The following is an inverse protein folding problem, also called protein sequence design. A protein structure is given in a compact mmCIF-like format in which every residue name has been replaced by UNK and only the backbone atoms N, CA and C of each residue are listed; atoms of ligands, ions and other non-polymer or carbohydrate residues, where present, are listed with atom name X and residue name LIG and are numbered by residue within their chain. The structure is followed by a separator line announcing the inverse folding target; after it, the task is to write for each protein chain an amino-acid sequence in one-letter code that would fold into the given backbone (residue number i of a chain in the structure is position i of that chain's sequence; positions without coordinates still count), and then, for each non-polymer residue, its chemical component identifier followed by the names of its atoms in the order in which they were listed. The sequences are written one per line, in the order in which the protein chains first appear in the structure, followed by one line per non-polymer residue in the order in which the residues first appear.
data_IF_355880212832
#
_entry.id   IF_355880212832
#
_cell.length_a   1.000
_cell.length_b   1.000
_cell.length_c   1.000
_cell.angle_alpha   90.00
_cell.angle_beta   90.00
_cell.angle_gamma   90.00
#
_symmetry.space_group_name_H-M   'P 1'
#
loop_
_entity.id
_entity.type
_entity.pdbx_description
1 polymer ?
#
# COMPACT_ATOMS: atom_id res chain seq x y z
N UNK A 1 15.62 18.16 -4.77
CA UNK A 1 16.03 16.54 -4.85
C UNK A 1 15.56 15.95 -3.56
N UNK A 2 14.62 14.58 -3.37
CA UNK A 2 14.43 14.40 -2.41
C UNK A 2 15.72 13.55 -2.12
N UNK A 3 15.88 13.55 -0.75
CA UNK A 3 17.39 12.54 -0.14
C UNK A 3 16.21 11.41 0.19
N UNK A 4 16.77 10.18 -0.13
CA UNK A 4 16.63 8.97 -0.26
C UNK A 4 17.28 7.81 0.75
N UNK A 5 17.35 7.08 1.24
CA UNK A 5 17.67 6.11 2.05
C UNK A 5 17.60 4.63 1.42
N UNK A 6 18.63 3.73 1.19
CA UNK A 6 18.39 2.27 0.60
C UNK A 6 18.45 1.60 1.88
N UNK A 7 17.31 0.46 2.07
CA UNK A 7 17.75 -0.12 3.11
C UNK A 7 16.64 -1.03 3.21
N UNK A 8 17.27 -2.43 2.98
CA UNK A 8 16.61 -3.63 2.81
C UNK A 8 16.67 -3.52 0.89
N UNK A 9 15.12 -4.16 1.09
CA UNK A 9 14.41 -3.93 -0.76
C UNK A 9 13.20 -2.12 -0.72
N UNK A 10 13.63 -1.39 -0.04
CA UNK A 10 13.22 -0.42 0.21
C UNK A 10 14.40 0.73 -0.24
N UNK A 11 13.49 2.37 -0.99
CA UNK A 11 13.84 3.29 -1.34
C UNK A 11 13.00 4.21 -0.27
N UNK A 12 13.43 4.38 0.21
CA UNK A 12 12.28 4.87 1.55
C UNK A 12 13.23 7.00 1.68
N UNK A 13 12.09 7.97 1.87
CA UNK A 13 12.54 9.34 2.16
C UNK A 13 13.34 9.41 3.60
N UNK A 14 14.05 10.37 3.36
CA UNK A 14 15.17 10.20 4.49
C UNK A 14 14.49 10.96 5.72
N UNK A 15 13.58 12.16 5.44
CA UNK A 15 12.72 12.59 6.83
C UNK A 15 12.39 11.36 7.47
N UNK A 16 11.41 10.62 6.67
CA UNK A 16 10.68 9.66 7.36
C UNK A 16 11.40 8.56 7.90
N UNK A 17 12.86 8.06 7.59
CA UNK A 17 13.80 7.12 7.73
C UNK A 17 13.83 7.50 9.50
N UNK A 18 14.50 8.86 9.50
CA UNK A 18 15.12 9.72 10.47
C UNK A 18 13.82 9.34 11.75
N UNK A 19 13.10 10.21 11.68
CA UNK A 19 11.69 10.27 12.21
C UNK A 19 11.66 8.72 12.99
N UNK A 20 11.41 8.03 11.94
CA UNK A 20 11.06 6.39 12.30
C UNK A 20 12.30 6.25 13.33
N UNK A 21 13.22 5.94 13.19
CA UNK A 21 14.50 5.38 14.12
C UNK A 21 14.70 6.67 15.15
N UNK A 22 15.03 8.09 15.39
CA UNK A 22 15.01 8.66 16.58
C UNK A 22 13.96 9.14 17.02
N UNK A 23 12.85 8.87 16.96
CA UNK A 23 11.57 10.05 17.49
C UNK A 23 10.72 8.86 17.75
N UNK A 24 10.31 7.67 17.24
CA UNK A 24 9.36 6.51 16.89
C UNK A 24 9.83 5.76 17.61
N UNK A 25 10.87 5.28 16.93
CA UNK A 25 11.41 3.40 17.78
C UNK A 25 11.98 3.31 18.79
N UNK A 26 13.04 5.11 19.60
CA UNK A 26 12.79 4.79 21.32
C UNK A 26 12.08 4.42 21.83
N UNK A 27 12.71 3.69 22.69
CA UNK A 27 11.50 2.81 24.11
C UNK A 27 10.69 1.92 23.99
N UNK A 28 10.46 1.50 22.55
CA UNK A 28 9.59 0.89 22.12
C UNK A 28 10.30 -0.81 21.80
N UNK A 29 11.38 -1.02 22.28
CA UNK A 29 12.23 -2.40 22.00
C UNK A 29 12.34 -2.35 20.87
N UNK A 30 11.84 -2.12 19.82
CA UNK A 30 11.92 -2.52 17.98
C UNK A 30 13.32 -1.35 17.42
N UNK A 31 14.62 -2.45 17.29
CA UNK A 31 15.22 -1.70 16.17
C UNK A 31 15.25 -1.35 15.00
N UNK A 32 15.07 -0.36 14.69
CA UNK A 32 14.51 0.83 13.37
C UNK A 32 15.25 -0.10 12.04
N UNK A 33 16.57 -0.19 11.98
CA UNK A 33 16.95 -0.97 10.72
C UNK A 33 16.56 -2.31 10.28
N UNK A 34 15.86 -3.41 11.55
CA UNK A 34 15.41 -4.47 11.68
C UNK A 34 13.87 -4.30 11.42
N UNK A 35 13.18 -3.33 11.54
CA UNK A 35 12.20 -2.98 10.98
C UNK A 35 11.80 -2.54 9.87
N UNK A 36 12.94 -1.34 9.28
CA UNK A 36 12.89 -1.24 7.88
C UNK A 36 12.85 -2.52 7.13
N UNK A 37 13.83 -3.27 7.47
CA UNK A 37 14.61 -4.30 6.90
C UNK A 37 13.06 -5.54 6.76
N UNK A 38 12.64 -5.65 7.93
CA UNK A 38 11.24 -6.61 8.12
C UNK A 38 10.06 -6.09 7.03
N UNK A 39 9.69 -4.71 6.68
CA UNK A 39 8.57 -4.16 6.13
C UNK A 39 9.29 -4.41 4.68
N UNK A 40 10.38 -4.09 4.33
CA UNK A 40 11.02 -4.44 2.88
C UNK A 40 10.38 -5.97 2.69
N UNK A 41 11.16 -6.72 3.17
CA UNK A 41 10.42 -8.06 2.61
C UNK A 41 8.93 -8.71 2.79
N UNK A 42 8.11 -7.49 3.87
CA UNK A 42 6.59 -7.94 3.85
C UNK A 42 6.07 -6.65 2.60
N UNK A 43 6.58 -6.05 2.11
CA UNK A 43 6.30 -5.02 1.25
C UNK A 43 6.28 -5.87 -0.85
N UNK A 44 7.69 -6.41 -0.49
CA UNK A 44 8.17 -7.73 -1.46
C UNK A 44 7.12 -8.54 -1.62
N UNK A 45 6.66 -9.67 -0.37
CA UNK A 45 5.82 -10.38 -1.04
C UNK A 45 4.50 -9.87 -1.00
N UNK A 46 4.11 -9.02 -0.21
CA UNK A 46 2.49 -8.74 -0.10
C UNK A 46 1.86 -7.98 -1.18
N UNK A 47 3.15 -6.80 -1.17
CA UNK A 47 2.88 -5.52 -2.55
C UNK A 47 1.86 -6.26 -3.87
N UNK A 48 2.71 -7.27 -4.41
CA UNK A 48 1.61 -7.95 -5.82
C UNK A 48 0.82 -8.39 -5.56
N UNK A 49 0.21 -8.79 -4.37
CA UNK A 49 -0.96 -9.41 -3.76
C UNK A 49 -1.99 -8.09 -3.58
N UNK A 50 -1.44 -7.08 -3.12
CA UNK A 50 -2.62 -6.16 -2.62
C UNK A 50 -3.07 -5.08 -3.77
N UNK A 51 -1.74 -4.81 -4.95
CA UNK A 51 -2.62 -4.51 -6.11
C UNK A 51 -3.37 -5.43 -7.29
N UNK A 52 -3.45 -6.88 -7.06
CA UNK A 52 -4.10 -7.52 -7.60
C UNK A 52 -5.84 -7.98 -6.74
N UNK A 53 -5.56 -6.96 -5.47
CA UNK A 53 -7.07 -7.08 -5.02
C UNK A 53 -7.71 -5.86 -5.34
N UNK A 54 -7.03 -4.85 -5.45
CA UNK A 54 -6.93 -3.11 -6.50
C UNK A 54 -7.80 -3.56 -7.77
N UNK A 55 -7.23 -3.83 -8.73
CA UNK A 55 -7.88 -4.92 -9.76
C UNK A 55 -9.14 -5.06 -10.05
N UNK A 56 -9.05 -6.33 -8.73
CA UNK A 56 -9.75 -6.87 -8.65
C UNK A 56 -11.52 -5.94 -7.88
N UNK A 57 -11.11 -5.00 -7.19
CA UNK A 57 -12.19 -4.17 -6.95
C UNK A 57 -12.36 -3.34 -8.10
N UNK A 58 -11.17 -2.68 -8.87
CA UNK A 58 -11.90 -1.89 -10.11
C UNK A 58 -12.85 -3.32 -11.33
N UNK A 59 -12.30 -4.34 -11.36
CA UNK A 59 -12.99 -5.24 -12.18
C UNK A 59 -14.31 -5.17 -11.90
N UNK A 60 -14.43 -5.32 -10.58
CA UNK A 60 -16.11 -5.19 -9.90
C UNK A 60 -16.87 -4.13 -10.41
N UNK A 61 -16.30 -3.04 -10.05
CA UNK A 61 -16.96 -1.86 -10.50
C UNK A 61 -17.56 -1.46 -12.07
N UNK A 62 -16.31 -1.81 -12.55
CA UNK A 62 -16.53 -2.04 -14.32
C UNK A 62 -17.48 -2.68 -14.41
N UNK A 63 -17.74 -3.63 -13.81
CA UNK A 63 -19.10 -4.51 -13.98
C UNK A 63 -20.65 -4.37 -13.75
N UNK A 64 -20.46 -3.28 -12.32
CA UNK A 64 -21.68 -2.70 -11.51
C UNK A 64 -21.87 -1.64 -12.67
N UNK A 65 -20.61 -0.77 -13.07
CA UNK A 65 -20.91 0.29 -13.94
C UNK A 65 -22.02 0.18 -15.39
N UNK A 66 -21.09 -0.94 -16.02
CA UNK A 66 -21.78 -1.51 -17.16
C UNK A 66 -22.93 -2.62 -17.06
N UNK A 67 -23.32 -2.54 -15.74
CA UNK A 67 -24.88 -3.49 -15.70
C UNK A 67 -25.65 -2.48 -15.59
N UNK A 68 -25.24 -1.07 -14.53
CA UNK A 68 -26.29 -0.30 -14.84
C UNK A 68 -26.83 0.67 -16.09
N UNK A 69 -25.42 0.82 -16.71
CA UNK A 69 -25.61 1.32 -18.21
C UNK A 69 -26.53 0.89 -18.77
N UNK A 70 -26.14 -0.29 -19.10
CA UNK A 70 -27.09 -1.44 -19.95
C UNK A 70 -28.28 -1.09 -19.39
N UNK A 71 -28.83 -1.05 -18.10
CA UNK A 71 -30.42 -1.04 -17.69
C UNK A 71 -30.83 0.62 -17.43
N UNK A 72 -30.21 1.03 -17.86
CA UNK A 72 -30.43 3.10 -18.07
C UNK A 72 -32.03 3.37 -17.75
N UNK A 73 -32.68 4.54 -17.48
CA UNK A 73 -34.05 4.50 -17.13
C UNK A 73 -35.28 3.15 -16.56
N UNK A 74 -34.83 1.99 -16.33
CA UNK A 74 -35.44 0.90 -15.95
C UNK A 74 -35.07 0.99 -14.25
N UNK A 75 -36.44 0.76 -13.73
CA UNK A 75 -36.91 0.50 -12.46
C UNK A 75 -36.06 -0.11 -12.08
N UNK A 76 -34.59 -0.10 -10.71
CA UNK A 76 -34.10 -1.17 -10.17
C UNK A 76 -34.92 -2.61 -9.52
N UNK A 77 -34.75 -3.54 -9.95
CA UNK A 77 -35.10 -5.13 -9.67
C UNK A 77 -35.09 -5.03 -8.00
N UNK A 78 -36.09 -4.56 -7.89
CA UNK A 78 -36.15 -4.61 -5.79
C UNK A 78 -36.58 -5.95 -5.22
#
# INVERSE_FOLDING_TARGET
MANTVLIGDLKVDETLYRLVRDEIAPGTGVNADRFWKALGAIVRDLGPKNSALLEKRDLLQRRIDRWNSARKGRPFNR
#
